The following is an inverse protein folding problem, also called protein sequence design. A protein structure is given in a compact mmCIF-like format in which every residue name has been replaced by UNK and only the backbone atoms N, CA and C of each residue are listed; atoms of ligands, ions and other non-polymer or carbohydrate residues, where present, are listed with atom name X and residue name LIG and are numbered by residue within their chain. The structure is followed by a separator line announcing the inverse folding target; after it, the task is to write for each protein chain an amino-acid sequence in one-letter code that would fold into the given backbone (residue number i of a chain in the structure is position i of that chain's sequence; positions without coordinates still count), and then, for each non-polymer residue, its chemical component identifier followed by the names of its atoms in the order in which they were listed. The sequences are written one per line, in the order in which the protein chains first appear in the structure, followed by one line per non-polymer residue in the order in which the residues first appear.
data_IF_750622725403
#
_entry.id   IF_750622725403
#
_cell.length_a   1.000
_cell.length_b   1.000
_cell.length_c   1.000
_cell.angle_alpha   90.00
_cell.angle_beta   90.00
_cell.angle_gamma   90.00
#
_symmetry.space_group_name_H-M   'P 1'
#
loop_
_entity.id
_entity.type
_entity.pdbx_description
1 polymer ?
#
# COMPACT_ATOMS: atom_id res chain seq x y z
N UNK A 1 -11.39 -9.72 -1.30
CA UNK A 1 -11.00 -9.55 0.14
C UNK A 1 -10.08 -9.52 0.65
N UNK A 2 -9.67 -9.25 1.77
CA UNK A 2 -7.99 -9.60 2.49
C UNK A 2 -8.07 -8.47 4.15
N UNK A 3 -7.93 -9.08 4.94
CA UNK A 3 -7.62 -8.42 6.18
C UNK A 3 -6.20 -8.32 6.78
N UNK A 4 -5.88 -7.34 7.52
CA UNK A 4 -4.46 -6.95 7.76
C UNK A 4 -5.27 -6.76 9.47
N UNK A 5 -3.64 -7.49 10.56
CA UNK A 5 -3.81 -7.19 11.78
C UNK A 5 -3.29 -5.48 11.88
N UNK A 6 -4.35 -5.14 12.81
CA UNK A 6 -4.24 -3.49 13.07
C UNK A 6 -3.05 -3.21 13.86
N UNK A 7 -1.83 -4.35 13.90
CA UNK A 7 -0.38 -4.14 14.12
C UNK A 7 0.43 -3.56 13.26
N UNK A 8 -0.13 -3.62 11.94
CA UNK A 8 0.51 -3.29 11.16
C UNK A 8 0.35 -2.11 10.14
N UNK A 9 -0.64 -0.93 10.91
CA UNK A 9 -0.63 0.04 10.74
C UNK A 9 0.68 0.80 10.57
N UNK A 10 1.23 1.31 11.28
CA UNK A 10 2.69 2.20 10.91
C UNK A 10 2.61 1.94 10.14
N UNK A 11 3.16 0.48 9.58
CA UNK A 11 4.35 0.26 8.56
C UNK A 11 3.76 0.32 7.21
N UNK A 12 2.08 0.15 7.39
CA UNK A 12 1.10 0.53 5.70
C UNK A 12 1.48 2.55 5.68
N UNK A 13 1.20 3.17 7.42
CA UNK A 13 1.49 4.50 6.92
C UNK A 13 2.78 5.00 6.63
N UNK A 14 3.83 3.93 7.02
CA UNK A 14 5.64 4.60 6.45
C UNK A 14 5.75 4.22 4.71
N UNK A 15 5.23 3.28 4.16
CA UNK A 15 4.83 2.99 3.09
C UNK A 15 3.78 4.33 2.01
N UNK A 16 2.99 4.54 2.76
CA UNK A 16 2.45 5.79 2.28
C UNK A 16 3.02 6.95 1.96
N UNK A 17 3.67 6.97 2.94
CA UNK A 17 4.42 8.19 2.65
C UNK A 17 5.59 8.75 2.14
N UNK A 18 5.85 7.10 1.28
CA UNK A 18 6.43 7.39 0.20
C UNK A 18 5.77 8.16 -0.90
N UNK A 19 4.53 7.43 -1.26
CA UNK A 19 4.13 8.58 -2.36
C UNK A 19 3.39 9.71 -2.26
N UNK A 20 4.35 10.16 -1.83
CA UNK A 20 4.31 11.99 -1.66
C UNK A 20 4.44 13.18 -2.47
N UNK A 21 4.61 12.73 -3.64
CA UNK A 21 4.78 13.82 -4.78
C UNK A 21 4.08 14.56 -5.39
N UNK A 22 4.09 15.97 -5.07
CA UNK A 22 3.01 16.97 -5.67
C UNK A 22 2.76 17.41 -7.31
N UNK A 23 3.74 16.62 -7.95
CA UNK A 23 4.01 16.94 -9.25
C UNK A 23 3.26 15.92 -10.34
N UNK A 24 2.78 14.54 -9.93
CA UNK A 24 1.99 13.77 -10.81
C UNK A 24 1.34 12.88 -9.92
N UNK A 25 0.58 13.31 -10.27
CA UNK A 25 -0.76 12.28 -9.20
C UNK A 25 -0.54 11.09 -9.11
N UNK A 26 -0.27 10.25 -10.19
CA UNK A 26 0.07 8.68 -10.14
C UNK A 26 1.07 8.12 -8.85
N UNK A 27 2.42 9.30 -8.56
CA UNK A 27 3.18 9.34 -7.09
C UNK A 27 1.94 9.09 -6.22
N UNK A 28 0.79 9.69 -6.29
CA UNK A 28 0.17 9.89 -4.68
C UNK A 28 -0.60 8.34 -4.60
N UNK A 29 -0.31 7.39 -5.73
CA UNK A 29 -0.98 6.29 -5.58
C UNK A 29 0.16 4.94 -4.77
N UNK A 30 -0.94 4.36 -4.48
CA UNK A 30 0.20 3.02 -3.47
C UNK A 30 -0.80 1.66 -4.78
N UNK A 31 0.24 1.20 -4.71
CA UNK A 31 -0.38 -0.36 -5.59
C UNK A 31 -0.41 -1.32 -4.35
N UNK A 32 -2.03 -1.77 -4.75
CA UNK A 32 -1.59 -2.87 -3.89
C UNK A 32 -1.81 -4.04 -4.15
N UNK A 33 -1.31 -5.52 -3.91
CA UNK A 33 -1.53 -6.68 -4.81
C UNK A 33 -1.87 -7.82 -3.37
N UNK A 34 -2.80 -8.74 -3.41
CA UNK A 34 -2.90 -9.56 -2.70
C UNK A 34 -3.15 -11.03 -2.85
N UNK A 35 -1.98 -11.66 -2.85
CA UNK A 35 -2.12 -13.26 -3.58
C UNK A 35 -1.66 -13.64 -2.65
N UNK A 36 -1.85 -15.29 -2.38
CA UNK A 36 -0.91 -16.57 -1.75
C UNK A 36 -0.39 -15.98 -0.26
N UNK A 37 -1.30 -15.41 0.58
CA UNK A 37 -2.20 -15.23 2.19
C UNK A 37 -1.04 -13.98 2.36
N UNK A 38 -0.60 -12.79 1.42
CA UNK A 38 0.88 -12.06 1.43
C UNK A 38 -0.16 -10.94 0.68
N UNK A 39 -0.28 -9.78 1.16
CA UNK A 39 -0.23 -8.26 0.75
C UNK A 39 0.80 -7.82 0.12
N UNK A 40 1.08 -6.69 -0.55
CA UNK A 40 2.02 -6.32 -0.79
C UNK A 40 1.60 -4.82 -0.94
N UNK A 41 2.20 -3.81 -0.58
CA UNK A 41 1.99 -2.62 -0.75
C UNK A 41 3.50 -1.82 -1.52
N UNK A 42 2.82 -1.34 -2.68
CA UNK A 42 4.05 -0.82 -3.33
C UNK A 42 4.04 0.97 -3.51
N UNK A 43 5.03 1.30 -3.28
CA UNK A 43 4.63 3.00 -3.61
C UNK A 43 5.90 3.21 -4.22
N UNK A 44 5.61 4.64 -4.92
CA UNK A 44 7.16 5.41 -5.87
C UNK A 44 6.87 6.82 -5.80
N UNK A 45 7.61 7.88 -5.93
CA UNK A 45 7.13 9.06 -5.83
C UNK A 45 8.46 9.70 -6.94
N UNK A 46 8.58 8.86 -8.21
CA UNK A 46 8.80 9.09 -9.36
C UNK A 46 10.77 9.07 -9.27
N UNK A 47 11.73 8.93 -8.43
CA UNK A 47 12.75 8.88 -7.96
C UNK A 47 13.34 7.96 -7.04
N UNK A 48 12.35 7.39 -6.25
CA UNK A 48 12.81 6.16 -5.42
C UNK A 48 11.03 4.71 -5.62
N UNK A 49 11.56 3.94 -5.14
CA UNK A 49 10.54 3.00 -5.34
C UNK A 49 10.79 2.53 -3.84
N UNK A 50 9.37 1.77 -3.28
CA UNK A 50 9.85 1.02 -1.86
C UNK A 50 8.63 0.23 -1.93
N UNK A 51 8.80 -0.98 -1.03
CA UNK A 51 7.89 -2.31 -1.44
C UNK A 51 7.46 -2.63 0.22
N UNK A 52 6.37 -3.09 0.75
CA UNK A 52 6.05 -3.93 2.21
C UNK A 52 5.05 -4.95 1.98
N UNK A 53 5.61 -5.86 2.23
CA UNK A 53 5.22 -7.38 1.90
C UNK A 53 4.64 -7.55 3.76
N UNK A 54 3.56 -7.66 3.48
CA UNK A 54 2.69 -8.19 5.14
C UNK A 54 1.42 -9.94 4.73
N UNK A 55 1.67 -10.54 5.54
CA UNK A 55 1.18 -11.95 6.16
C UNK A 55 -0.43 -10.95 6.24
N UNK A 56 -1.40 -11.93 4.89
CA UNK A 56 -2.70 -11.38 5.37
C UNK A 56 -3.42 -12.60 5.05
N UNK A 57 -5.15 -12.68 5.71
CA UNK A 57 -5.45 -13.42 5.15
C UNK A 57 -6.68 -12.99 4.27
N UNK A 58 -6.12 -13.72 2.88
CA UNK A 58 -6.30 -13.42 1.34
C UNK A 58 -7.76 -14.64 0.88
N UNK A 59 -8.85 -14.03 0.65
CA UNK A 59 -9.58 -14.60 0.40
C UNK A 59 -9.83 -14.57 -1.55
N UNK A 60 -9.35 -13.81 -2.46
CA UNK A 60 -9.27 -13.60 -3.47
C UNK A 60 -7.74 -13.22 -3.72
N UNK A 61 -7.52 -13.43 -5.01
CA UNK A 61 -5.96 -12.85 -5.35
C UNK A 61 -6.95 -11.20 -5.82
N UNK A 62 -6.18 -9.97 -5.99
CA UNK A 62 -6.66 -8.89 -6.35
C UNK A 62 -5.75 -8.05 -6.67
N UNK A 63 -5.43 -7.21 -7.14
CA UNK A 63 -4.48 -6.26 -7.54
C UNK A 63 -5.52 -4.60 -8.02
N UNK A 64 -5.08 -3.69 -6.75
CA UNK A 64 -5.66 -2.26 -7.51
C UNK A 64 -4.86 -1.57 -6.73
N UNK A 65 -5.03 0.00 -7.12
CA UNK A 65 -4.37 1.04 -6.75
C UNK A 65 -5.36 2.11 -5.93
N UNK A 66 -4.55 2.80 -5.15
CA UNK A 66 -5.50 3.43 -3.62
C UNK A 66 -4.97 5.03 -3.46
N UNK A 67 -5.43 5.89 -3.26
CA UNK A 67 -4.59 6.55 -2.67
C UNK A 67 -3.95 6.81 -1.63
N UNK A 68 -2.34 7.35 -1.73
CA UNK A 68 -1.80 6.46 -0.40
C UNK A 68 -2.18 7.69 0.95
N UNK A 69 -2.56 8.99 0.96
CA UNK A 69 -3.26 9.91 1.50
C UNK A 69 -4.68 9.39 2.45
N UNK A 70 -5.58 8.50 1.52
CA UNK A 70 -6.59 7.96 2.09
C UNK A 70 -5.93 6.96 2.84
N UNK A 71 -5.76 5.91 2.42
CA UNK A 71 -5.47 5.09 3.00
C UNK A 71 -4.61 4.83 4.37
N UNK A 72 -3.51 6.27 4.32
CA UNK A 72 -3.05 6.42 5.98
C UNK A 72 -3.69 7.03 7.23
N UNK A 73 -4.69 7.66 6.57
CA UNK A 73 -5.87 8.37 7.15
C UNK A 73 -6.43 7.29 8.36
N UNK A 74 -6.86 6.16 7.13
CA UNK A 74 -7.75 5.16 7.52
C UNK A 74 -7.09 3.71 8.28
N UNK A 75 -5.62 3.32 7.79
CA UNK A 75 -4.96 2.16 8.63
C UNK A 75 -4.74 2.82 9.79
#
# INVERSE_FOLDING_TARGET
MFTLSLANKNRIQTICSHANSRINPVYEMVLIEAENNQVRFSASNGAQFNSLTLPAQVSENISFTLSAKRLSLEA
#
